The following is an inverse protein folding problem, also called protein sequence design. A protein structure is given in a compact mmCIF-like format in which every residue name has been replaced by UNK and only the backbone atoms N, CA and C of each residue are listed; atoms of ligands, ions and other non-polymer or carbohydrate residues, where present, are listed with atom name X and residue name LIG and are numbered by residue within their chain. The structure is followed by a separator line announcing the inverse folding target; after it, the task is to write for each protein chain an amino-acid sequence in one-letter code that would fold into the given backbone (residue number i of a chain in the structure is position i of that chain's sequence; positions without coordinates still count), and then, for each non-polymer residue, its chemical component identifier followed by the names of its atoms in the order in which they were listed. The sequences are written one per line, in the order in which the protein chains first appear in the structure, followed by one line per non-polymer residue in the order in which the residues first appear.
data_IF_654135465500
#
_entry.id   IF_654135465500
#
_cell.length_a   1.000
_cell.length_b   1.000
_cell.length_c   1.000
_cell.angle_alpha   90.00
_cell.angle_beta   90.00
_cell.angle_gamma   90.00
#
_symmetry.space_group_name_H-M   'P 1'
#
loop_
_entity.id
_entity.type
_entity.pdbx_description
1 polymer ?
#
# COMPACT_ATOMS: atom_id res chain seq x y z
N UNK A 1 -8.53 4.91 3.09
CA UNK A 1 -7.41 4.85 2.31
C UNK A 1 -7.87 4.80 0.73
N UNK A 2 -7.25 5.20 -0.33
CA UNK A 2 -7.81 5.07 -1.89
C UNK A 2 -7.70 3.66 -2.05
N UNK A 3 -8.50 3.10 -2.68
CA UNK A 3 -8.64 1.72 -3.48
C UNK A 3 -8.61 1.75 -4.93
N UNK A 4 -7.93 1.27 -5.81
CA UNK A 4 -8.38 0.94 -7.21
C UNK A 4 -7.81 -0.50 -7.42
N UNK A 5 -8.71 -0.82 -8.72
CA UNK A 5 -8.44 -2.03 -9.67
C UNK A 5 -8.30 -2.00 -10.91
N UNK A 6 -7.08 -2.58 -11.05
CA UNK A 6 -6.85 -2.10 -12.43
C UNK A 6 -7.01 -3.43 -13.03
N UNK A 7 -7.68 -3.44 -14.52
CA UNK A 7 -8.22 -4.68 -15.10
C UNK A 7 -7.96 -4.89 -16.26
N UNK A 8 -7.66 -6.22 -17.16
CA UNK A 8 -7.57 -6.23 -18.65
C UNK A 8 -6.29 -6.71 -19.20
N UNK A 9 -6.62 -6.25 -20.73
CA UNK A 9 -5.34 -7.14 -21.44
C UNK A 9 -4.31 -6.52 -21.25
N UNK A 10 -3.76 -5.16 -20.84
CA UNK A 10 -2.46 -4.46 -20.89
C UNK A 10 -2.43 -3.88 -18.91
N UNK A 11 -2.99 -4.66 -18.37
CA UNK A 11 -3.00 -4.44 -16.89
C UNK A 11 -1.80 -4.23 -15.85
N UNK A 12 -0.82 -5.73 -16.68
CA UNK A 12 0.24 -5.61 -15.79
C UNK A 12 1.80 -5.00 -16.70
N UNK A 13 1.16 -4.75 -17.88
CA UNK A 13 1.81 -3.55 -18.51
C UNK A 13 2.32 -2.38 -17.93
N UNK A 14 0.44 -1.71 -17.82
CA UNK A 14 0.61 -0.52 -16.80
C UNK A 14 0.80 -1.02 -15.96
N UNK A 15 0.56 -1.52 -14.76
CA UNK A 15 0.92 -1.86 -13.63
C UNK A 15 2.50 -1.54 -13.44
N UNK A 16 3.31 -2.29 -14.18
CA UNK A 16 4.93 -1.90 -14.61
C UNK A 16 5.05 -1.00 -15.25
N UNK A 17 4.36 -0.22 -15.78
CA UNK A 17 4.84 1.31 -16.44
C UNK A 17 4.62 2.29 -14.81
N UNK A 18 3.57 2.50 -14.24
CA UNK A 18 3.20 2.91 -12.98
C UNK A 18 4.00 3.01 -12.08
N UNK A 19 4.64 2.21 -11.46
CA UNK A 19 5.17 1.51 -10.53
C UNK A 19 6.62 2.10 -10.47
N UNK A 20 7.77 2.65 -9.60
CA UNK A 20 9.04 2.50 -9.61
C UNK A 20 10.03 1.02 -9.12
N UNK A 21 9.18 0.41 -8.36
CA UNK A 21 9.65 -0.87 -7.97
C UNK A 21 9.10 -2.30 -9.37
N UNK A 22 9.66 -3.16 -9.28
CA UNK A 22 8.98 -4.07 -10.68
C UNK A 22 8.23 -5.13 -10.10
N UNK A 23 7.52 -5.53 -10.76
CA UNK A 23 6.39 -6.39 -10.97
C UNK A 23 6.51 -7.98 -10.90
N UNK A 24 7.58 -7.76 -11.61
CA UNK A 24 8.63 -9.46 -11.75
C UNK A 24 8.86 -10.13 -10.86
N UNK A 25 8.58 -9.21 -9.60
CA UNK A 25 9.71 -9.72 -8.23
C UNK A 25 8.94 -10.68 -7.34
N UNK A 26 7.37 -10.12 -7.90
CA UNK A 26 6.46 -11.04 -7.15
C UNK A 26 5.41 -11.69 -7.77
N UNK A 27 4.84 -12.55 -7.51
CA UNK A 27 3.66 -13.40 -8.75
C UNK A 27 2.52 -13.11 -7.70
N UNK A 28 1.43 -13.67 -8.34
CA UNK A 28 -0.09 -13.32 -8.21
C UNK A 28 -0.05 -14.01 -6.69
N UNK A 29 -0.94 -13.70 -6.02
CA UNK A 29 -0.79 -13.81 -4.45
C UNK A 29 0.08 -12.96 -3.67
N UNK A 30 0.42 -12.09 -4.20
CA UNK A 30 1.45 -10.96 -3.39
C UNK A 30 1.44 -9.74 -3.59
N UNK A 31 1.53 -8.62 -2.77
CA UNK A 31 2.31 -7.56 -3.10
C UNK A 31 3.42 -7.61 -2.81
N UNK A 32 3.39 -5.89 -3.58
CA UNK A 32 4.55 -5.21 -3.43
C UNK A 32 4.66 -3.42 -2.55
N UNK A 33 5.12 -3.01 -2.35
CA UNK A 33 5.38 -1.31 -1.94
C UNK A 33 6.30 -0.93 -3.38
N UNK A 34 5.74 0.47 -3.54
CA UNK A 34 5.91 1.04 -4.69
C UNK A 34 6.08 2.64 -4.55
N UNK A 35 6.13 3.25 -4.92
CA UNK A 35 5.89 4.71 -5.29
C UNK A 35 5.20 5.14 -6.94
N UNK A 36 4.93 5.84 -7.18
CA UNK A 36 4.32 6.75 -8.25
C UNK A 36 5.33 7.86 -8.60
N UNK A 37 5.72 8.08 -9.84
CA UNK A 37 6.64 9.39 -10.09
C UNK A 37 5.68 10.12 -11.28
N UNK A 38 5.55 11.38 -11.18
CA UNK A 38 5.85 12.28 -11.81
C UNK A 38 6.48 11.88 -13.63
N UNK A 39 6.24 12.67 -14.32
CA UNK A 39 7.61 13.01 -15.40
C UNK A 39 8.97 13.93 -15.05
N UNK A 40 8.51 14.50 -13.77
CA UNK A 40 9.91 15.16 -13.10
C UNK A 40 10.37 14.69 -12.16
N UNK A 41 9.81 12.97 -11.72
CA UNK A 41 10.38 12.24 -10.95
C UNK A 41 9.79 12.83 -9.07
N UNK A 42 9.11 13.25 -9.34
CA UNK A 42 8.21 13.72 -7.78
C UNK A 42 7.11 13.01 -7.18
N UNK A 43 6.88 12.57 -6.06
CA UNK A 43 6.17 11.24 -5.27
C UNK A 43 4.75 11.81 -5.52
N UNK A 44 4.21 11.29 -6.58
CA UNK A 44 3.02 11.18 -7.08
C UNK A 44 1.79 11.03 -5.82
N UNK A 45 2.27 9.01 -5.15
CA UNK A 45 1.96 8.95 -4.00
C UNK A 45 2.78 7.60 -3.85
N UNK A 46 2.96 6.91 -2.77
CA UNK A 46 3.73 5.60 -2.14
C UNK A 46 2.71 5.09 -2.07
N UNK A 47 2.76 3.89 -2.31
CA UNK A 47 1.67 2.75 -2.62
C UNK A 47 2.30 1.16 -2.17
N UNK A 48 1.11 0.52 -2.02
CA UNK A 48 1.10 -1.61 -2.30
C UNK A 48 0.13 -1.88 -3.53
N UNK A 49 0.91 -2.16 -4.45
CA UNK A 49 0.02 -2.81 -5.31
C UNK A 49 0.21 -4.65 -5.08
N UNK A 50 -1.18 -5.16 -5.24
CA UNK A 50 -1.43 -6.35 -4.85
C UNK A 50 -1.53 -7.13 -6.45
N UNK A 51 -0.92 -8.32 -6.75
CA UNK A 51 -1.31 -9.04 -7.70
C UNK A 51 -2.39 -10.00 -7.50
N UNK A 52 -3.60 -9.62 -8.14
CA UNK A 52 -4.70 -10.56 -7.77
C UNK A 52 -5.15 -11.94 -8.57
N UNK A 53 -4.85 -11.70 -9.85
CA UNK A 53 -5.12 -12.61 -11.45
C UNK A 53 -4.48 -12.10 -12.25
N UNK A 54 -4.31 -12.75 -13.38
CA UNK A 54 -3.47 -12.90 -14.51
C UNK A 54 -3.74 -11.16 -15.18
N UNK A 55 -4.98 -10.88 -14.87
CA UNK A 55 -5.05 -9.47 -15.97
C UNK A 55 -5.87 -8.25 -14.68
N UNK A 56 -5.83 -9.06 -13.60
CA UNK A 56 -6.06 -8.09 -12.11
C UNK A 56 -5.28 -7.52 -10.92
N UNK A 57 -5.06 -6.48 -10.58
CA UNK A 57 -4.35 -5.58 -9.82
C UNK A 57 -5.16 -4.91 -9.05
N UNK A 58 -4.72 -5.02 -7.61
CA UNK A 58 -5.16 -3.88 -6.81
C UNK A 58 -4.49 -2.80 -6.17
N UNK A 59 -4.37 -1.73 -6.15
CA UNK A 59 -3.82 -0.43 -5.70
C UNK A 59 -4.48 0.11 -4.12
N UNK A 60 -3.54 -0.08 -3.09
CA UNK A 60 -3.95 0.88 -1.99
C UNK A 60 -3.48 1.71 -1.71
N UNK A 61 -4.38 3.52 -1.98
CA UNK A 61 -3.06 4.39 -1.93
C UNK A 61 -3.97 5.21 -0.78
N UNK A 62 -2.70 6.61 -0.13
CA UNK A 62 -3.04 6.95 0.89
C UNK A 62 -4.63 7.67 0.46
N UNK A 63 -5.10 8.19 1.92
CA UNK A 63 -5.94 8.55 2.03
C UNK A 63 -6.47 10.12 1.03
N UNK A 64 -5.47 10.93 1.35
CA UNK A 64 -5.24 12.64 0.74
C UNK A 64 -4.90 12.34 -0.53
N UNK A 65 -4.06 11.20 -1.59
CA UNK A 65 -3.96 11.37 -2.20
C UNK A 65 -4.74 10.80 -3.33
N UNK A 66 -5.86 10.40 -2.93
CA UNK A 66 -6.83 9.50 -4.15
C UNK A 66 -7.42 10.06 -5.40
N UNK A 67 -8.23 11.28 -5.05
CA UNK A 67 -8.70 12.21 -6.34
C UNK A 67 -7.38 12.46 -7.53
N UNK A 68 -5.79 12.91 -6.69
CA UNK A 68 -5.23 12.83 -7.54
C UNK A 68 -4.43 12.22 -8.35
N UNK A 69 -4.29 10.86 -8.02
CA UNK A 69 -3.91 9.42 -7.92
C UNK A 69 -4.91 9.08 -9.12
N UNK A 70 -6.02 9.20 -9.20
CA UNK A 70 -7.33 8.60 -9.77
C UNK A 70 -7.08 9.31 -11.38
N UNK A 71 -6.99 10.97 -11.19
CA UNK A 71 -6.50 11.78 -12.23
C UNK A 71 -5.41 11.32 -13.17
N UNK A 72 -4.24 11.05 -12.38
CA UNK A 72 -2.55 10.78 -13.17
C UNK A 72 -2.87 9.53 -13.73
N UNK A 73 -3.64 8.52 -12.75
CA UNK A 73 -3.62 6.91 -13.76
C UNK A 73 -4.05 7.66 -14.78
N UNK A 74 -5.90 7.96 -15.13
CA UNK A 74 -6.35 8.18 -15.80
C UNK A 74 -5.35 8.86 -16.96
N UNK A 75 -4.56 9.97 -17.24
CA UNK A 75 -3.61 10.52 -17.44
C UNK A 75 -2.64 10.14 -18.21
N UNK A 76 -2.05 8.90 -17.67
CA UNK A 76 -0.72 7.91 -17.97
C UNK A 76 -1.28 6.71 -18.68
N UNK A 77 -2.84 6.28 -18.64
CA UNK A 77 -3.22 5.16 -19.03
C UNK A 77 -3.56 6.14 -20.59
N UNK A 78 -4.25 7.31 -20.46
CA UNK A 78 -4.52 7.75 -22.18
C UNK A 78 -3.69 7.97 -22.84
N UNK A 79 -2.37 8.60 -22.35
CA UNK A 79 -1.09 9.40 -23.04
C UNK A 79 -0.15 7.72 -23.59
N UNK A 80 -0.28 6.52 -22.60
CA UNK A 80 0.72 5.58 -22.96
C UNK A 80 -0.15 4.31 -23.94
N UNK A 81 -1.66 4.62 -23.95
CA UNK A 81 -2.81 4.05 -24.97
C UNK A 81 -2.56 2.78 -24.05
N UNK A 82 -2.69 2.58 -22.81
CA UNK A 82 -2.88 0.82 -21.93
C UNK A 82 -4.34 0.20 -22.52
N UNK A 83 -4.49 -0.42 -22.90
CA UNK A 83 -6.04 -1.21 -22.86
C UNK A 83 -5.97 -1.76 -21.47
N UNK A 84 -5.87 -1.12 -20.23
CA UNK A 84 -6.62 -1.51 -18.90
C UNK A 84 -7.83 -0.47 -18.57
N UNK A 85 -8.34 -0.95 -17.52
CA UNK A 85 -10.19 -0.44 -16.88
C UNK A 85 -9.30 -0.30 -15.59
N UNK A 86 -9.33 1.50 -14.99
CA UNK A 86 -9.25 1.48 -13.51
C UNK A 86 -10.68 2.04 -12.87
N UNK A 87 -10.89 1.10 -11.84
CA UNK A 87 -12.07 1.18 -11.31
C UNK A 87 -11.69 1.76 -9.69
N UNK A 88 -12.19 2.52 -9.08
CA UNK A 88 -12.13 3.58 -8.56
C UNK A 88 -13.20 2.47 -6.65
N UNK A 89 -12.76 2.09 -6.09
CA UNK A 89 -13.24 0.73 -5.20
C UNK A 89 -13.24 1.20 -4.28
N UNK A 90 -12.98 2.43 -3.57
CA UNK A 90 -12.37 3.18 -2.41
C UNK A 90 -13.81 2.94 -1.52
N UNK A 91 -15.23 3.31 -1.52
CA UNK A 91 -16.43 3.47 -1.24
C UNK A 91 -16.81 2.11 -1.14
N UNK A 92 -16.91 1.11 -1.80
CA UNK A 92 -17.05 -0.01 -1.76
C UNK A 92 -16.68 -1.13 -0.95
N UNK A 93 -15.18 -0.67 -0.69
CA UNK A 93 -14.30 -1.65 0.36
C UNK A 93 -14.16 -0.64 1.69
N UNK A 94 -14.67 -1.23 2.63
CA UNK A 94 -13.91 -0.76 4.07
C UNK A 94 -12.51 -1.69 3.91
N UNK A 95 -11.75 -0.93 5.26
CA UNK A 95 -10.19 -1.65 5.61
C UNK A 95 -10.02 -1.54 6.95
N UNK A 96 -9.55 -2.73 7.31
CA UNK A 96 -9.69 -2.54 9.04
C UNK A 96 -8.40 -3.47 9.25
N UNK A 97 -7.42 -2.72 10.15
CA UNK A 97 -6.08 -3.56 10.65
C UNK A 97 -6.05 -3.84 11.73
N UNK A 98 -5.58 -5.51 11.69
CA UNK A 98 -5.35 -5.79 13.23
C UNK A 98 -3.64 -6.11 13.51
N UNK A 99 -3.45 -5.18 14.18
CA UNK A 99 -1.70 -4.70 14.33
C UNK A 99 -0.90 -5.19 15.66
N UNK A 100 -0.25 -5.82 16.08
CA UNK A 100 0.45 -5.89 17.38
C UNK A 100 0.89 -7.37 17.56
N UNK A 101 1.94 -7.68 18.67
CA UNK A 101 2.48 -8.80 18.46
C UNK A 101 1.28 -10.16 18.60
N UNK A 102 -0.09 -9.99 19.28
CA UNK A 102 -0.76 -10.83 19.47
C UNK A 102 -1.61 -11.12 18.20
N UNK A 103 -1.53 -10.23 17.61
CA UNK A 103 -2.75 -10.33 15.87
C UNK A 103 -2.60 -11.61 14.96
N UNK A 104 -1.27 -12.64 14.83
CA UNK A 104 -1.59 -13.62 14.60
C UNK A 104 -2.12 -14.97 15.64
N UNK A 105 -2.61 -14.74 17.06
CA UNK A 105 -2.86 -15.60 17.77
C UNK A 105 -4.56 -15.89 17.63
N UNK A 106 -4.70 -13.99 17.60
CA UNK A 106 -6.40 -13.79 17.65
C UNK A 106 -6.81 -13.59 15.64
N UNK A 107 -5.94 -13.62 15.11
CA UNK A 107 -6.59 -13.94 13.70
C UNK A 107 -6.64 -15.47 13.59
N UNK A 108 -5.93 -16.01 13.81
CA UNK A 108 -5.80 -17.78 13.57
C UNK A 108 -6.96 -18.34 14.39
N UNK A 109 -7.80 -17.57 15.39
CA UNK A 109 -8.92 -17.97 16.11
C UNK A 109 -9.83 -17.53 14.93
N UNK A 110 -9.67 -16.65 14.32
CA UNK A 110 -11.10 -16.20 13.26
C UNK A 110 -10.82 -16.88 12.17
N UNK A 111 -10.11 -17.20 11.23
CA UNK A 111 -9.80 -17.99 10.06
C UNK A 111 -8.66 -19.39 10.01
N UNK A 112 -8.42 -19.41 11.09
CA UNK A 112 -7.64 -20.95 11.20
C UNK A 112 -6.53 -21.13 10.50
N UNK A 113 -6.08 -21.96 9.86
CA UNK A 113 -4.50 -22.53 9.80
C UNK A 113 -4.38 -21.87 8.22
N UNK A 114 -5.25 -21.01 7.61
CA UNK A 114 -5.07 -19.90 6.73
C UNK A 114 -4.19 -18.82 6.90
N UNK A 115 -4.37 -18.29 8.31
CA UNK A 115 -3.30 -17.25 8.67
C UNK A 115 -2.12 -18.15 8.24
N UNK A 116 -1.78 -18.54 9.15
CA UNK A 116 -0.38 -19.78 9.04
C UNK A 116 0.38 -19.59 7.61
N UNK A 117 -0.01 -19.43 6.87
CA UNK A 117 0.39 -19.91 5.34
C UNK A 117 0.56 -18.30 4.82
N UNK A 118 0.12 -16.95 5.44
CA UNK A 118 0.11 -15.85 5.02
C UNK A 118 1.48 -15.57 5.19
N UNK A 119 2.96 -15.41 4.21
CA UNK A 119 3.73 -14.81 4.27
C UNK A 119 4.04 -13.39 4.30
N UNK A 120 4.79 -12.28 4.86
CA UNK A 120 5.03 -10.77 4.71
C UNK A 120 4.62 -10.23 3.16
N UNK A 121 3.76 -9.58 2.89
CA UNK A 121 3.02 -8.81 1.35
C UNK A 121 2.83 -10.19 0.66
N UNK A 122 2.37 -11.29 1.49
CA UNK A 122 1.28 -11.67 0.91
C UNK A 122 -0.21 -11.87 1.42
N UNK A 123 -1.78 -12.29 0.60
CA UNK A 123 -2.71 -12.19 0.74
C UNK A 123 -3.40 -13.34 1.09
N UNK A 124 -4.51 -13.50 1.01
CA UNK A 124 -4.93 -15.02 0.94
C UNK A 124 -6.90 -14.22 0.86
N UNK A 125 -7.79 -14.57 0.34
CA UNK A 125 -9.47 -14.63 0.21
C UNK A 125 -9.95 -15.59 1.43
N UNK A 126 -10.46 -15.10 2.28
CA UNK A 126 -11.38 -15.77 3.13
C UNK A 126 -13.15 -15.65 3.26
N UNK A 127 -13.75 -16.69 4.14
CA UNK A 127 -15.26 -16.18 4.55
C UNK A 127 -15.25 -15.49 5.83
N UNK A 128 -15.80 -14.85 6.40
CA UNK A 128 -15.84 -14.54 8.00
C UNK A 128 -17.75 -14.30 7.29
N UNK A 129 -18.24 -15.25 8.37
CA UNK A 129 -19.94 -15.24 8.16
C UNK A 129 -20.36 -14.88 7.12
N UNK A 130 -19.80 -15.43 5.79
CA UNK A 130 -20.28 -15.59 4.13
C UNK A 130 -20.07 -14.01 4.00
N UNK A 131 -19.22 -13.44 4.36
CA UNK A 131 -18.49 -11.70 3.87
C UNK A 131 -17.22 -11.70 3.45
N UNK A 132 -16.61 -12.16 1.88
CA UNK A 132 -15.95 -11.90 1.61
C UNK A 132 -14.51 -10.86 1.94
N UNK A 133 -13.92 -11.68 2.63
CA UNK A 133 -12.53 -10.99 2.92
C UNK A 133 -11.35 -10.99 2.39
N UNK A 134 -10.42 -10.08 2.08
CA UNK A 134 -9.03 -10.20 1.43
C UNK A 134 -8.21 -9.75 2.77
N UNK A 135 -7.55 -10.72 2.97
CA UNK A 135 -6.69 -10.78 4.15
C UNK A 135 -5.05 -10.74 3.49
N UNK A 136 -4.33 -9.50 3.48
CA UNK A 136 -2.73 -9.28 3.99
C UNK A 136 -2.04 -9.27 4.81
N UNK A 137 -0.96 -9.62 4.91
CA UNK A 137 0.22 -9.80 6.04
C UNK A 137 0.68 -8.82 6.07
N UNK A 138 0.44 -7.19 5.72
CA UNK A 138 1.26 -5.76 6.19
C UNK A 138 0.53 -4.89 7.08
N UNK A 139 1.25 -3.81 7.65
CA UNK A 139 0.63 -3.14 7.94
C UNK A 139 1.79 -1.83 8.21
N UNK A 140 1.46 -0.49 9.04
CA UNK A 140 2.06 0.62 9.01
C UNK A 140 2.61 1.25 10.41
N UNK A 141 2.37 -0.08 11.45
CA UNK A 141 3.16 0.35 12.86
C UNK A 141 4.21 -0.36 12.77
N UNK A 142 4.81 -1.39 11.90
CA UNK A 142 6.03 -2.03 12.03
C UNK A 142 6.27 -3.36 12.82
N UNK A 143 4.74 -3.57 13.00
CA UNK A 143 4.94 -4.79 14.33
C UNK A 143 4.23 -6.30 12.84
N UNK A 144 4.00 -7.44 13.91
CA UNK A 144 2.87 -8.04 13.29
C UNK A 144 1.72 -7.41 13.21
N UNK A 145 1.24 -7.67 11.80
CA UNK A 145 -0.08 -7.22 11.85
C UNK A 145 -0.89 -8.26 10.32
N UNK A 146 -2.40 -7.74 10.05
CA UNK A 146 -2.92 -7.94 8.83
C UNK A 146 -3.95 -7.14 8.82
N UNK A 147 -3.85 -6.70 7.42
CA UNK A 147 -4.62 -6.11 6.23
C UNK A 147 -5.75 -6.59 5.85
N UNK A 148 -6.93 -6.18 6.51
CA UNK A 148 -8.19 -6.90 5.82
C UNK A 148 -9.23 -5.67 4.94
N UNK A 149 -9.48 -6.40 3.97
CA UNK A 149 -10.40 -5.58 3.01
C UNK A 149 -11.37 -6.24 2.15
N UNK A 150 -13.05 -5.71 2.93
CA UNK A 150 -14.20 -6.28 2.40
C UNK A 150 -15.28 -5.18 2.38
N UNK A 151 -16.32 -5.98 1.77
CA UNK A 151 -17.12 -4.99 1.37
C UNK A 151 -17.58 -3.68 2.51
N UNK A 152 -17.90 -2.58 2.37
CA UNK A 152 -18.01 -1.79 3.29
C UNK A 152 -19.35 -1.48 3.87
N UNK A 153 -20.72 -2.53 3.15
CA UNK A 153 -21.78 -2.67 3.78
C UNK A 153 -21.45 -3.45 5.34
N UNK A 154 -20.86 -4.11 5.13
CA UNK A 154 -20.22 -5.17 6.95
C UNK A 154 -19.09 -4.50 7.28
N UNK A 155 -19.26 -2.82 7.29
CA UNK A 155 -18.17 -2.66 8.37
C UNK A 155 -18.78 -2.13 9.61
N UNK A 156 -19.55 -2.27 10.40
CA UNK A 156 -19.66 -2.44 11.22
C UNK A 156 -20.02 -4.00 11.99
N UNK A 157 -20.30 -4.45 11.11
CA UNK A 157 -20.76 -6.25 11.77
C UNK A 157 -19.03 -6.75 11.61
N UNK A 158 -17.90 -6.44 10.54
CA UNK A 158 -16.23 -7.24 10.62
C UNK A 158 -15.96 -5.99 12.03
N UNK A 159 -16.16 -4.83 12.25
CA UNK A 159 -15.74 -4.19 12.92
C UNK A 159 -15.90 -4.78 14.92
N UNK A 160 -16.97 -4.88 14.86
CA UNK A 160 -17.60 -5.40 16.04
C UNK A 160 -17.55 -6.66 16.66
N UNK A 161 -17.06 -7.59 15.19
CA UNK A 161 -16.57 -8.90 15.61
C UNK A 161 -15.17 -8.90 15.93
N UNK A 162 -14.50 -8.23 15.30
CA UNK A 162 -12.94 -8.07 15.23
C UNK A 162 -12.67 -7.81 17.05
N UNK A 163 -13.41 -7.09 17.46
CA UNK A 163 -13.38 -6.47 18.54
C UNK A 163 -14.36 -7.45 19.89
N UNK A 164 -14.87 -8.35 19.41
CA UNK A 164 -15.33 -9.14 20.41
C UNK A 164 -14.86 -10.21 20.40
N UNK A 165 -14.03 -10.74 19.58
CA UNK A 165 -13.03 -11.91 19.81
C UNK A 165 -11.34 -11.54 20.13
N UNK A 166 -11.32 -10.04 19.51
CA UNK A 166 -9.70 -9.48 20.48
C UNK A 166 -10.17 -9.18 22.06
N UNK A 167 -10.95 -9.30 22.86
CA UNK A 167 -11.17 -8.89 24.19
C UNK A 167 -9.91 -9.58 24.75
N UNK A 168 -10.39 -11.36 24.44
CA UNK A 168 -8.94 -12.28 25.26
C UNK A 168 -7.88 -11.83 24.85
N UNK A 169 -7.12 -11.37 23.95
CA UNK A 169 -5.76 -10.45 23.00
C UNK A 169 -5.62 -9.50 23.78
N UNK A 170 -7.01 -8.85 24.50
CA UNK A 170 -6.82 -7.36 24.91
C UNK A 170 -6.23 -6.12 23.33
N UNK A 171 -7.29 -6.52 22.78
CA UNK A 171 -7.70 -5.39 21.50
C UNK A 171 -8.09 -4.36 21.62
N UNK A 172 -7.59 -2.83 21.19
CA UNK A 172 -8.03 -2.13 21.83
C UNK A 172 -8.32 -0.96 20.37
N UNK A 173 -9.13 -0.45 19.90
CA UNK A 173 -9.08 0.68 18.97
C UNK A 173 -8.06 1.67 18.88
N UNK A 174 -7.30 1.77 18.03
CA UNK A 174 -6.39 2.67 17.95
C UNK A 174 -6.42 3.81 17.31
N UNK A 175 -6.91 5.30 17.46
CA UNK A 175 -6.36 6.48 16.46
C UNK A 175 -5.08 6.52 15.51
N UNK A 176 -5.71 7.66 14.20
CA UNK A 176 -4.79 8.09 13.78
C UNK A 176 -3.15 8.86 14.06
N UNK A 177 -3.83 9.00 15.42
CA UNK A 177 -2.78 9.94 16.18
C UNK A 177 -1.24 8.67 16.40
N UNK A 178 -1.96 7.74 17.57
CA UNK A 178 -1.21 6.86 17.94
C UNK A 178 -0.53 6.00 16.61
N UNK A 179 -1.29 5.79 15.39
CA UNK A 179 -0.65 5.40 14.38
C UNK A 179 0.76 6.39 13.70
N UNK A 180 0.45 7.83 14.14
CA UNK A 180 1.95 8.81 13.57
C UNK A 180 2.61 8.34 14.42
N UNK A 181 2.70 8.00 15.52
CA UNK A 181 3.94 7.84 16.50
C UNK A 181 4.47 6.23 16.49
N UNK A 182 3.65 5.67 15.70
CA UNK A 182 4.11 3.89 15.94
C UNK A 182 4.93 4.15 14.37
N UNK A 183 4.44 4.46 13.38
CA UNK A 183 4.65 4.99 12.13
C UNK A 183 6.05 5.81 11.64
N UNK A 184 6.78 6.70 13.32
CA UNK A 184 7.76 7.69 13.25
C UNK A 184 8.54 6.92 13.80
N UNK A 185 8.22 6.21 14.71
CA UNK A 185 9.06 5.14 15.01
C UNK A 185 10.20 4.01 14.13
N UNK A 186 9.36 3.33 13.33
CA UNK A 186 9.70 2.55 12.75
C UNK A 186 10.31 3.65 10.83
N UNK A 187 10.35 4.56 10.87
CA UNK A 187 10.72 5.62 10.05
C UNK A 187 10.01 5.27 8.19
N UNK A 188 9.15 5.37 8.49
CA UNK A 188 7.90 5.13 8.17
C UNK A 188 7.55 6.26 6.94
N UNK A 189 7.52 6.41 6.12
CA UNK A 189 6.97 7.96 5.32
C UNK A 189 5.62 8.04 4.79
N UNK A 190 4.84 9.09 5.33
CA UNK A 190 3.43 9.33 5.06
C UNK A 190 3.42 10.61 4.00
N UNK A 191 2.83 10.28 2.96
CA UNK A 191 2.40 11.65 1.63
C UNK A 191 1.48 12.60 2.28
N UNK A 192 1.58 13.74 1.93
CA UNK A 192 1.14 14.72 2.45
C UNK A 192 1.88 15.45 3.75
N UNK A 193 2.96 14.71 4.49
CA UNK A 193 3.70 15.01 5.76
C UNK A 193 5.23 14.97 5.69
N UNK A 194 5.85 13.72 5.18
CA UNK A 194 7.56 13.75 5.02
C UNK A 194 7.49 13.74 3.29
N UNK A 195 6.82 13.46 2.59
CA UNK A 195 7.05 13.32 1.08
C UNK A 195 5.64 14.28 0.66
N UNK A 196 6.10 14.68 -0.75
CA UNK A 196 4.76 15.24 -1.65
C UNK A 196 5.30 15.49 -3.08
N UNK A 197 4.36 15.52 -4.03
CA UNK A 197 5.03 15.69 -5.42
C UNK A 197 6.11 16.69 -5.84
N UNK A 198 7.05 17.58 -4.92
CA UNK A 198 7.95 18.42 -4.62
C UNK A 198 9.21 17.43 -4.32
N UNK A 199 8.38 16.39 -3.75
CA UNK A 199 9.87 15.63 -2.98
C UNK A 199 10.11 14.19 -4.01
N UNK A 200 11.25 14.03 -4.48
CA UNK A 200 11.67 12.80 -4.91
C UNK A 200 12.28 11.54 -4.13
N UNK A 201 12.04 10.03 -4.72
CA UNK A 201 12.35 9.29 -3.89
C UNK A 201 13.34 8.61 -2.98
N UNK A 202 14.35 9.53 -3.58
CA UNK A 202 16.49 9.51 -3.20
C UNK A 202 15.83 10.38 -1.74
N UNK A 203 15.42 11.83 -2.23
CA UNK A 203 15.40 12.99 -1.07
C UNK A 203 14.65 11.99 0.17
N UNK A 204 13.43 11.48 0.08
CA UNK A 204 12.65 10.88 1.08
C UNK A 204 13.40 9.36 1.52
N UNK A 205 14.56 9.24 1.10
CA UNK A 205 14.94 8.22 1.37
C UNK A 205 14.47 6.54 0.90
N UNK A 206 13.45 6.24 0.29
CA UNK A 206 12.79 5.18 -0.46
C UNK A 206 13.18 4.51 -1.49
N UNK A 207 14.36 5.31 -1.86
CA UNK A 207 15.41 4.38 -3.18
C UNK A 207 15.27 3.20 -3.14
N UNK A 208 15.13 2.25 -2.14
CA UNK A 208 15.45 0.95 -2.02
C UNK A 208 14.17 0.46 -3.23
N UNK A 209 13.09 1.12 -2.96
CA UNK A 209 11.76 0.93 -3.90
C UNK A 209 12.07 1.22 -5.29
N UNK A 210 13.29 1.94 -5.26
CA UNK A 210 13.21 2.00 -7.18
C UNK A 210 14.30 0.71 -8.16
N UNK A 211 13.47 0.45 -9.29
CA UNK A 211 14.41 -0.58 -9.66
C UNK A 211 14.41 0.12 -11.16
N UNK A 212 15.89 1.21 -11.45
CA UNK A 212 16.20 2.05 -12.57
C UNK A 212 16.53 1.18 -13.72
N UNK A 213 16.93 -0.38 -13.53
CA UNK A 213 17.15 -1.46 -14.81
C UNK A 213 15.98 -1.54 -15.68
N UNK A 214 14.67 -1.64 -14.91
CA UNK A 214 13.63 -1.43 -15.41
C UNK A 214 13.58 -0.92 -16.87
N UNK A 215 13.15 -1.44 -17.96
CA UNK A 215 13.05 -1.00 -19.10
C UNK A 215 12.62 0.55 -19.32
N UNK A 216 11.07 0.72 -18.74
CA UNK A 216 10.49 2.06 -18.87
C UNK A 216 9.63 1.94 -17.57
N UNK A 217 9.93 3.15 -17.19
CA UNK A 217 8.40 3.62 -15.93
C UNK A 217 8.45 5.24 -16.29
N UNK A 218 7.12 5.63 -15.26
CA UNK A 218 7.20 7.21 -15.40
C UNK A 218 8.06 7.68 -14.54
N UNK A 219 8.57 8.80 -15.07
CA UNK A 219 9.59 9.62 -14.04
C UNK A 219 11.43 9.06 -14.04
N UNK A 220 11.07 7.60 -14.66
CA UNK A 220 12.31 7.61 -14.55
C UNK A 220 13.71 8.01 -15.37
N UNK A 221 13.34 8.71 -16.28
CA UNK A 221 14.36 9.70 -17.14
C UNK A 221 14.80 10.51 -15.69
N UNK A 222 14.33 11.50 -15.20
CA UNK A 222 14.05 12.49 -14.05
C UNK A 222 14.86 11.55 -12.92
N UNK A 223 14.46 10.22 -11.95
CA UNK A 223 15.28 9.77 -11.31
C UNK A 223 16.63 9.30 -11.48
N UNK A 224 16.97 8.86 -13.04
CA UNK A 224 18.64 8.61 -13.87
C UNK A 224 19.17 9.95 -12.77
N UNK A 225 18.83 10.79 -13.66
CA UNK A 225 19.25 12.18 -13.33
C UNK A 225 19.80 12.53 -12.11
N UNK A 226 18.70 12.60 -11.24
CA UNK A 226 18.67 12.42 -9.12
C UNK A 226 19.74 11.28 -9.07
N UNK A 227 19.78 10.39 -9.31
CA UNK A 227 20.71 9.16 -9.18
C UNK A 227 22.47 9.46 -9.54
N UNK A 228 22.69 10.40 -10.76
CA UNK A 228 23.44 10.27 -11.23
C UNK A 228 24.41 11.94 -10.35
N UNK A 229 23.43 13.13 -10.08
CA UNK A 229 23.97 14.19 -10.09
C UNK A 229 23.89 14.06 -8.12
N UNK A 230 23.60 13.27 -7.48
CA UNK A 230 23.02 13.59 -6.36
C UNK A 230 21.35 14.24 -5.72
N UNK A 231 21.24 14.71 -4.58
CA UNK A 231 20.25 15.35 -4.00
C UNK A 231 21.17 15.84 -2.93
N UNK A 232 19.85 17.61 -2.63
CA UNK A 232 20.99 18.30 -1.86
C UNK A 232 19.89 18.41 -0.66
N UNK A 233 18.82 17.66 -0.35
CA UNK A 233 18.21 17.27 0.51
C UNK A 233 17.79 16.03 1.15
N UNK A 234 17.49 15.28 2.35
CA UNK A 234 17.61 14.11 2.61
C UNK A 234 16.77 13.76 3.90
N UNK A 235 16.04 12.36 3.68
CA UNK A 235 14.92 12.69 5.32
C UNK A 235 15.93 11.85 6.07
N UNK A 236 15.54 12.62 7.35
CA UNK A 236 16.37 12.09 8.51
C UNK A 236 15.96 12.05 9.60
N UNK A 237 16.18 11.35 10.47
CA UNK A 237 14.76 10.98 11.99
C UNK A 237 16.04 11.82 12.98
N UNK A 238 15.26 12.54 13.98
CA UNK A 238 16.10 13.16 14.95
C UNK A 238 15.31 12.86 16.36
N UNK A 239 16.56 12.73 17.32
CA UNK A 239 16.18 12.57 18.84
C UNK A 239 16.03 14.05 19.39
N UNK A 240 15.09 15.13 20.11
CA UNK A 240 14.86 16.19 20.82
C UNK A 240 15.15 16.03 22.12
N UNK A 241 16.06 16.09 22.72
CA UNK A 241 16.01 16.75 24.29
C UNK A 241 15.83 17.64 24.93
N UNK A 242 14.69 17.86 25.53
CA UNK A 242 14.41 18.81 26.13
C UNK A 242 15.11 19.10 28.07
N UNK A 243 15.61 20.36 27.61
CA UNK A 243 16.25 21.00 29.34
C UNK A 243 15.29 21.26 30.32
#
# INVERSE_FOLDING_TARGET
MGKFKIVGKDAFSFAQYLMTNDLNRIKQGQGIYTCFCDDGGGIVDDIIIYWLADDEFYFITNTLSRERVATWLKKVKRNKKFAAHIFDVTNTIAYAAVQGPKSAKMMLELFDDVIKKIRYFEFTNVYLRNVPIMIARTGYTGELGYELNFPSEFGHTIWGHLLEVGKAYGIKPVGGQAIQILRTEKSYRSHGTDMTEKTNPFEAGIDWALRLDKEEFAGKEALIKFKENGVEKKFCGFEVHFC
#
